data_IF_189789289849
#
_entry.id   IF_189789289849
#
_cell.length_a   1.000
_cell.length_b   1.000
_cell.length_c   1.000
_cell.angle_alpha   90.00
_cell.angle_beta   90.00
_cell.angle_gamma   90.00
#
_symmetry.space_group_name_H-M   'P 1'
#
loop_
_entity.id
_entity.type
_entity.pdbx_description
1 polymer ?
#
# COMPACT_ATOMS: atom_id res chain seq x y z
N UNK A 1 -41.41 -21.04 -47.83
CA UNK A 1 -40.95 -21.92 -47.05
C UNK A 1 -40.08 -20.57 -45.74
N UNK A 2 -40.18 -20.64 -44.40
CA UNK A 2 -39.56 -19.98 -43.80
C UNK A 2 -38.49 -20.37 -43.21
N UNK A 3 -37.27 -19.72 -42.91
CA UNK A 3 -35.97 -20.18 -42.85
C UNK A 3 -36.09 -20.52 -41.37
N UNK A 4 -35.77 -21.58 -40.63
CA UNK A 4 -36.42 -22.25 -39.34
C UNK A 4 -35.06 -21.67 -38.66
N UNK A 5 -33.47 -21.53 -39.34
CA UNK A 5 -32.37 -21.53 -38.47
C UNK A 5 -32.20 -20.00 -37.86
N UNK A 6 -33.04 -18.91 -38.00
CA UNK A 6 -33.48 -17.97 -37.48
C UNK A 6 -33.87 -17.87 -36.18
N UNK A 7 -33.24 -17.78 -34.70
CA UNK A 7 -33.16 -17.47 -33.22
C UNK A 7 -34.75 -16.85 -33.43
N UNK A 8 -35.34 -15.65 -33.93
CA UNK A 8 -36.75 -15.43 -34.12
C UNK A 8 -37.78 -16.04 -34.20
N UNK A 9 -37.46 -17.32 -35.03
CA UNK A 9 -38.37 -18.52 -35.16
C UNK A 9 -38.81 -19.46 -34.35
N UNK A 10 -38.12 -19.16 -33.33
CA UNK A 10 -37.96 -19.79 -32.27
C UNK A 10 -39.48 -21.26 -31.41
N UNK A 11 -40.63 -20.26 -31.94
CA UNK A 11 -42.00 -21.01 -31.31
C UNK A 11 -42.41 -22.08 -32.54
N UNK A 12 -41.50 -21.87 -34.08
CA UNK A 12 -42.25 -23.17 -35.09
C UNK A 12 -40.68 -23.95 -35.25
N UNK A 13 -39.74 -23.35 -34.43
CA UNK A 13 -38.22 -24.74 -33.67
C UNK A 13 -39.01 -25.65 -33.35
N UNK A 14 -39.59 -25.09 -31.63
CA UNK A 14 -40.23 -26.01 -30.96
C UNK A 14 -40.99 -26.94 -31.12
N UNK A 15 -42.02 -26.46 -32.32
CA UNK A 15 -42.86 -27.99 -32.97
C UNK A 15 -42.22 -28.70 -33.37
N UNK A 16 -40.94 -28.72 -33.68
CA UNK A 16 -39.92 -30.07 -34.51
C UNK A 16 -38.86 -30.24 -33.93
N UNK A 17 -38.84 -29.51 -32.62
CA UNK A 17 -37.24 -30.06 -32.24
C UNK A 17 -37.69 -29.78 -30.58
N UNK A 18 -37.44 -30.56 -29.68
CA UNK A 18 -37.50 -30.75 -28.13
C UNK A 18 -36.12 -29.78 -27.59
N UNK A 19 -35.30 -29.48 -28.51
CA UNK A 19 -33.88 -29.13 -28.13
C UNK A 19 -34.33 -27.55 -27.75
N UNK A 20 -33.81 -26.47 -27.24
CA UNK A 20 -33.76 -25.01 -27.20
C UNK A 20 -32.29 -24.84 -27.74
N UNK A 21 -32.42 -24.04 -28.66
CA UNK A 21 -30.88 -23.21 -29.01
C UNK A 21 -30.10 -22.88 -27.45
N UNK A 22 -29.16 -22.90 -27.47
CA UNK A 22 -28.41 -23.11 -26.50
C UNK A 22 -27.58 -21.34 -26.94
N UNK A 23 -27.88 -20.04 -26.42
CA UNK A 23 -27.30 -18.84 -26.18
C UNK A 23 -25.94 -18.89 -26.27
N UNK A 24 -25.52 -18.74 -27.65
CA UNK A 24 -23.95 -18.80 -27.69
C UNK A 24 -22.93 -17.75 -26.93
N UNK A 25 -23.88 -16.86 -25.92
CA UNK A 25 -23.48 -15.98 -25.22
C UNK A 25 -22.77 -15.93 -23.80
N UNK A 26 -22.83 -17.57 -23.40
CA UNK A 26 -22.26 -17.38 -22.29
C UNK A 26 -20.43 -17.74 -22.29
N UNK A 27 -20.30 -18.47 -22.98
CA UNK A 27 -18.42 -18.50 -23.57
C UNK A 27 -18.02 -16.82 -23.94
N UNK A 28 -19.09 -15.93 -24.53
CA UNK A 28 -18.67 -14.37 -24.89
C UNK A 28 -18.72 -13.55 -23.57
N UNK A 29 -19.18 -13.60 -22.54
CA UNK A 29 -19.71 -12.71 -22.04
C UNK A 29 -18.56 -13.04 -20.52
N UNK A 30 -18.32 -13.95 -20.16
CA UNK A 30 -17.65 -14.61 -19.29
C UNK A 30 -16.66 -13.57 -18.92
N UNK A 31 -15.96 -13.24 -19.64
CA UNK A 31 -14.76 -12.07 -19.42
C UNK A 31 -15.49 -10.68 -18.76
N UNK A 32 -16.50 -10.52 -19.67
CA UNK A 32 -17.48 -9.09 -18.61
C UNK A 32 -17.78 -9.41 -17.28
N UNK A 33 -18.36 -10.17 -17.14
CA UNK A 33 -18.56 -10.92 -16.11
C UNK A 33 -17.90 -11.64 -14.87
N UNK A 34 -16.84 -11.75 -15.02
CA UNK A 34 -16.00 -12.05 -14.12
C UNK A 34 -14.66 -11.05 -14.26
N UNK A 35 -15.00 -10.23 -14.64
CA UNK A 35 -13.84 -8.58 -14.12
C UNK A 35 -14.52 -8.13 -12.46
N UNK A 36 -15.94 -7.58 -12.88
CA UNK A 36 -16.57 -7.23 -11.95
C UNK A 36 -16.68 -7.90 -10.12
N UNK A 37 -16.89 -9.34 -10.74
CA UNK A 37 -16.33 -10.29 -9.61
C UNK A 37 -14.78 -10.34 -8.85
N UNK A 38 -13.80 -10.28 -9.91
CA UNK A 38 -12.74 -10.23 -9.64
C UNK A 38 -12.09 -9.11 -8.64
N UNK A 39 -12.43 -7.94 -9.43
CA UNK A 39 -12.73 -6.36 -8.62
C UNK A 39 -13.07 -6.25 -7.79
N UNK A 40 -14.73 -6.93 -7.06
CA UNK A 40 -15.21 -6.68 -5.70
C UNK A 40 -14.62 -8.24 -5.12
N UNK A 41 -13.37 -8.71 -5.11
CA UNK A 41 -12.72 -10.08 -4.58
C UNK A 41 -11.42 -8.82 -4.17
N UNK A 42 -10.63 -8.27 -4.73
CA UNK A 42 -9.72 -7.19 -4.76
C UNK A 42 -9.53 -6.25 -4.05
N UNK A 43 -10.48 -5.54 -4.52
CA UNK A 43 -11.07 -4.17 -4.10
C UNK A 43 -10.66 -3.55 -2.60
N UNK A 44 -10.69 -4.71 -1.44
CA UNK A 44 -10.72 -4.30 -0.12
C UNK A 44 -9.39 -4.22 0.12
N UNK A 45 -8.78 -5.88 -0.74
CA UNK A 45 -7.03 -5.34 -0.42
C UNK A 45 -6.40 -4.10 -0.97
N UNK A 46 -6.91 -3.81 -2.30
CA UNK A 46 -6.41 -2.38 -2.84
C UNK A 46 -6.67 -1.04 -2.07
N UNK A 47 -7.74 -0.97 -1.07
CA UNK A 47 -8.35 -0.01 -0.12
C UNK A 47 -7.13 0.06 1.04
N UNK A 48 -7.10 -1.10 1.51
CA UNK A 48 -5.68 -1.23 2.63
C UNK A 48 -4.40 -0.42 2.31
N UNK A 49 -4.08 -1.51 1.13
CA UNK A 49 -2.49 -0.52 0.58
C UNK A 49 -2.65 0.64 0.14
N UNK A 50 -3.77 1.65 0.28
CA UNK A 50 -3.76 2.88 -0.55
C UNK A 50 -3.62 3.91 1.25
N UNK A 51 -4.58 2.91 2.25
CA UNK A 51 -4.63 3.75 3.24
C UNK A 51 -3.09 3.17 4.15
N UNK A 52 -2.33 2.45 3.88
CA UNK A 52 -0.78 2.28 4.14
C UNK A 52 -0.24 3.84 3.83
N UNK A 53 -0.12 3.78 2.15
CA UNK A 53 -0.16 4.91 1.44
C UNK A 53 -0.21 6.31 1.36
N UNK A 54 -1.07 6.02 2.26
CA UNK A 54 -1.96 7.81 2.76
C UNK A 54 -1.53 8.02 4.36
N UNK A 55 -1.01 6.85 4.89
CA UNK A 55 -0.05 7.19 6.34
C UNK A 55 0.79 7.44 6.24
N UNK A 56 1.22 7.00 5.63
CA UNK A 56 3.10 6.80 5.40
C UNK A 56 3.48 8.37 4.74
N UNK A 57 2.34 9.36 4.11
CA UNK A 57 2.69 10.51 3.74
C UNK A 57 1.97 11.95 4.74
N UNK A 58 1.99 11.16 5.68
CA UNK A 58 1.59 12.04 7.17
C UNK A 58 2.70 12.47 7.35
N UNK A 59 3.08 13.88 7.77
CA UNK A 59 4.18 14.66 8.00
C UNK A 59 4.41 13.92 9.69
N UNK A 60 3.55 13.84 10.37
CA UNK A 60 3.17 13.40 11.63
C UNK A 60 4.25 12.15 12.43
N UNK A 61 4.51 11.23 11.26
CA UNK A 61 5.09 9.85 11.22
C UNK A 61 5.94 9.25 11.33
N UNK A 62 6.38 9.11 13.12
CA UNK A 62 7.96 9.03 13.22
C UNK A 62 8.32 7.63 12.59
N UNK A 63 9.26 7.66 12.08
CA UNK A 63 10.17 6.91 11.30
C UNK A 63 10.26 5.54 12.16
N UNK A 64 10.04 5.04 12.97
CA UNK A 64 10.26 3.80 14.23
C UNK A 64 8.50 3.49 13.21
N UNK A 65 7.43 4.12 13.66
CA UNK A 65 6.03 3.91 12.97
C UNK A 65 5.78 3.28 11.71
N UNK A 66 6.19 4.08 10.79
CA UNK A 66 7.03 3.55 9.55
C UNK A 66 7.38 2.51 9.38
N UNK A 67 8.53 1.88 10.07
CA UNK A 67 9.27 0.76 10.60
C UNK A 67 7.74 0.05 10.50
N UNK A 68 7.33 -0.35 11.60
CA UNK A 68 6.34 -1.05 11.99
C UNK A 68 4.74 -1.21 10.91
N UNK A 69 4.18 -0.30 10.24
CA UNK A 69 3.27 -0.03 9.00
C UNK A 69 4.44 -0.83 8.22
N UNK A 70 5.39 -0.95 7.52
CA UNK A 70 6.39 -1.20 6.64
C UNK A 70 6.38 -3.50 6.67
N UNK A 71 6.34 -3.43 8.71
CA UNK A 71 6.55 -5.13 8.75
C UNK A 71 5.04 -5.53 8.20
N UNK A 72 4.37 -4.79 8.93
CA UNK A 72 2.83 -5.33 8.85
C UNK A 72 2.64 -5.33 7.14
N UNK A 73 3.28 -4.59 6.82
CA UNK A 73 2.69 -5.21 5.45
C UNK A 73 3.47 -6.12 4.62
N UNK A 74 4.95 -6.32 5.00
CA UNK A 74 5.38 -7.87 4.72
C UNK A 74 4.88 -8.87 5.46
N UNK A 75 4.06 -8.97 6.47
CA UNK A 75 2.98 -10.06 6.74
C UNK A 75 1.68 -10.24 6.18
N UNK A 76 0.91 -9.18 5.90
CA UNK A 76 -0.41 -9.34 5.07
C UNK A 76 0.25 -9.33 3.57
N UNK A 77 1.09 -9.13 3.33
CA UNK A 77 1.41 -9.53 1.74
C UNK A 77 3.22 -10.24 1.72
N UNK A 78 2.81 -10.94 1.75
CA UNK A 78 4.03 -11.99 1.85
C UNK A 78 5.00 -11.54 0.67
N UNK A 79 4.13 -11.71 -0.95
CA UNK A 79 5.02 -11.21 -1.96
C UNK A 79 5.72 -10.29 -1.96
N UNK A 80 5.07 -9.11 -1.10
CA UNK A 80 6.38 -8.09 -0.78
C UNK A 80 7.48 -8.19 0.18
N UNK A 81 8.12 -8.69 0.72
CA UNK A 81 9.10 -9.31 1.48
C UNK A 81 10.30 -9.18 1.13
N UNK A 82 10.21 -9.76 -0.30
CA UNK A 82 12.33 -9.60 -0.75
C UNK A 82 12.66 -8.02 -0.63
N UNK A 83 11.41 -7.23 -0.88
CA UNK A 83 11.36 -5.58 -0.98
C UNK A 83 11.16 -5.25 0.35
N UNK A 84 10.69 -5.68 1.42
CA UNK A 84 10.61 -4.88 2.87
C UNK A 84 11.63 -5.26 3.95
N UNK A 85 11.78 -6.80 3.50
CA UNK A 85 12.44 -7.31 4.92
C UNK A 85 14.24 -6.31 4.70
N UNK A 86 14.42 -6.73 6.33
CA UNK A 86 15.65 -5.95 6.70
C UNK A 86 17.16 -6.80 5.73
N UNK A 87 17.03 -7.68 5.01
CA UNK A 87 17.47 -8.55 4.05
C UNK A 87 17.35 -7.69 2.72
N UNK A 88 16.60 -7.21 2.82
CA UNK A 88 16.18 -7.29 1.01
C UNK A 88 17.24 -6.15 0.46
N UNK A 89 17.07 -6.31 -1.24
CA UNK A 89 18.36 -6.28 -1.86
C UNK A 89 18.61 -4.65 -2.46
N UNK A 90 17.30 -3.70 -1.34
CA UNK A 90 17.57 -2.13 -1.73
C UNK A 90 18.68 -1.77 -0.28
N UNK A 91 19.11 -2.59 0.45
CA UNK A 91 19.60 -2.41 1.42
C UNK A 91 21.06 -2.54 1.14
N UNK A 92 21.54 -1.08 1.32
CA UNK A 92 23.12 -0.99 0.80
C UNK A 92 24.34 -1.19 1.58
N UNK A 93 23.71 -0.94 2.94
CA UNK A 93 24.88 -1.83 4.45
C UNK A 93 23.33 -1.80 5.34
N UNK A 94 23.73 -3.13 5.56
CA UNK A 94 22.46 -3.72 6.53
C UNK A 94 23.34 -3.42 8.17
N UNK A 95 24.38 -3.05 8.24
CA UNK A 95 25.12 -2.18 9.88
C UNK A 95 24.41 -1.15 9.56
N UNK A 96 24.72 0.12 8.75
CA UNK A 96 23.81 1.45 8.59
C UNK A 96 22.44 1.21 8.93
N UNK A 97 21.65 0.79 8.65
CA UNK A 97 20.31 0.28 8.62
C UNK A 97 19.82 0.09 10.15
N UNK A 98 20.64 -1.24 10.70
CA UNK A 98 20.23 -1.23 12.05
C UNK A 98 21.33 -0.53 13.13
N UNK A 99 22.12 0.23 12.45
CA UNK A 99 22.37 1.12 13.54
C UNK A 99 21.44 2.09 13.82
N UNK A 100 20.45 2.56 12.72
CA UNK A 100 19.77 3.52 12.41
C UNK A 100 18.71 3.32 13.43
N UNK A 101 18.42 1.93 13.45
CA UNK A 101 17.06 1.38 13.86
C UNK A 101 16.99 1.37 15.78
N UNK A 102 18.46 1.24 15.49
CA UNK A 102 18.87 0.95 17.11
C UNK A 102 18.91 2.63 17.96
N UNK A 103 19.46 3.52 17.28
CA UNK A 103 19.34 5.17 17.56
C UNK A 103 18.15 5.58 17.37
N UNK A 104 17.00 5.40 16.72
CA UNK A 104 15.46 5.52 16.65
C UNK A 104 14.94 5.23 17.93
N UNK A 105 14.95 4.29 17.92
CA UNK A 105 14.23 3.27 19.06
C UNK A 105 14.98 3.65 20.48
N UNK A 106 16.17 4.72 20.48
CA UNK A 106 16.27 5.31 21.60
C UNK A 106 17.31 3.90 22.45
N UNK A 107 17.83 2.89 21.53
CA UNK A 107 18.77 1.71 22.42
C UNK A 107 20.08 2.04 22.40
N UNK A 108 20.56 2.89 22.63
CA UNK A 108 22.59 3.47 22.58
C UNK A 108 23.09 2.27 23.11
N UNK A 109 22.25 1.28 24.20
CA UNK A 109 23.10 0.80 24.88
C UNK A 109 23.62 -0.20 24.11
N UNK A 110 23.21 -0.36 22.96
CA UNK A 110 23.37 -2.04 22.01
C UNK A 110 24.51 -1.55 20.12
N UNK A 111 24.48 -0.28 20.81
CA UNK A 111 25.39 -0.11 19.25
C UNK A 111 26.93 -0.63 19.63
N UNK A 112 27.18 -1.77 18.38
CA UNK A 112 28.77 -1.68 18.36
C UNK A 112 29.13 -1.10 17.75
N UNK A 113 30.77 -1.32 17.98
CA UNK A 113 32.04 -0.36 17.82
C UNK A 113 31.50 -0.12 16.11
N UNK A 114 31.46 -1.22 15.63
CA UNK A 114 31.21 -1.27 13.63
C UNK A 114 29.71 -0.07 13.42
N UNK A 115 28.76 -0.05 14.25
CA UNK A 115 27.67 0.71 14.19
C UNK A 115 27.59 2.06 14.30
N UNK A 116 28.86 2.06 15.12
CA UNK A 116 29.38 3.14 15.30
C UNK A 116 30.08 4.14 14.46
N UNK A 117 30.99 3.39 13.86
CA UNK A 117 32.22 3.29 12.49
C UNK A 117 31.01 4.06 11.37
N UNK A 118 29.92 3.48 11.39
CA UNK A 118 28.86 3.13 9.86
C UNK A 118 27.96 4.82 10.15
N UNK A 119 27.90 5.00 11.27
CA UNK A 119 26.90 6.66 11.80
C UNK A 119 28.07 7.46 11.40
N UNK A 120 29.33 7.41 12.21
CA UNK A 120 29.89 8.39 12.33
C UNK A 120 30.20 9.52 11.34
N UNK A 121 29.99 9.21 9.59
CA UNK A 121 29.50 10.62 8.91
C UNK A 121 28.20 11.00 9.08
N UNK A 122 27.62 10.63 9.77
CA UNK A 122 25.90 11.42 10.01
C UNK A 122 25.93 12.28 11.14
N UNK A 123 27.02 12.03 12.29
CA UNK A 123 27.14 12.93 13.04
C UNK A 123 27.14 14.48 12.79
N UNK A 124 25.76 14.75 13.32
CA UNK A 124 26.55 16.55 13.39
C UNK A 124 26.90 17.22 14.13
N UNK A 125 27.33 18.03 13.46
CA UNK A 125 28.94 18.97 14.24
C UNK A 125 28.04 20.14 14.72
N UNK A 126 27.98 20.15 15.77
CA UNK A 126 27.49 21.33 16.63
C UNK A 126 27.73 23.09 16.19
N UNK A 127 26.71 23.61 15.96
CA UNK A 127 27.72 25.41 15.56
C UNK A 127 28.34 25.56 16.12
N UNK A 128 28.77 25.24 17.08
CA UNK A 128 29.89 25.57 18.19
C UNK A 128 31.39 25.25 17.33
N UNK A 129 31.63 24.95 16.61
CA UNK A 129 33.10 24.45 16.13
C UNK A 129 33.10 24.06 14.58
N UNK A 130 32.35 25.25 13.14
CA UNK A 130 33.08 25.54 11.86
C UNK A 130 33.26 26.89 11.51
N UNK A 131 34.27 26.92 11.04
CA UNK A 131 34.29 28.44 10.46
C UNK A 131 33.58 28.34 9.17
N UNK A 132 33.14 29.56 8.92
CA UNK A 132 31.88 29.47 7.62
C UNK A 132 32.43 29.49 6.32
N UNK A 133 32.13 28.44 5.56
CA UNK A 133 32.09 28.24 3.90
C UNK A 133 30.37 27.59 3.81
N UNK A 134 29.82 28.78 2.80
CA UNK A 134 28.93 28.20 1.75
C UNK A 134 28.64 26.82 1.16
N UNK A 135 27.23 26.30 1.22
CA UNK A 135 26.29 26.42 -0.05
C UNK A 135 24.93 26.08 -0.02
N UNK A 136 23.90 26.81 -0.71
CA UNK A 136 22.79 26.94 -1.55
C UNK A 136 21.48 26.12 -0.67
N UNK A 137 20.71 26.94 0.06
CA UNK A 137 19.37 26.58 0.15
C UNK A 137 18.52 26.47 -1.35
N UNK A 138 17.95 25.26 -1.80
CA UNK A 138 16.98 25.17 -2.93
C UNK A 138 15.28 25.08 -1.88
N UNK A 139 14.61 26.10 -1.71
CA UNK A 139 13.49 26.65 -1.37
C UNK A 139 12.72 25.51 -2.65
N UNK A 140 11.83 25.24 -2.06
CA UNK A 140 10.38 24.34 -2.47
C UNK A 140 9.34 24.78 -2.08
N UNK A 141 8.75 26.13 -2.87
CA UNK A 141 7.53 26.03 -2.47
C UNK A 141 6.39 25.22 -2.78
N UNK A 142 5.76 24.65 -1.89
CA UNK A 142 3.95 23.86 -1.96
C UNK A 142 2.91 24.82 -1.67
N UNK A 143 2.05 25.11 -2.28
CA UNK A 143 0.76 25.49 -2.73
C UNK A 143 -0.15 24.39 -1.92
N UNK A 144 -1.02 24.88 -0.96
CA UNK A 144 -1.87 24.28 -0.06
C UNK A 144 -3.31 24.40 -0.54
N UNK A 145 -4.19 23.17 -0.87
CA UNK A 145 -5.80 23.77 -1.16
C UNK A 145 -6.32 22.75 -0.09
N UNK A 146 -7.17 22.52 1.18
CA UNK A 146 -8.37 23.13 1.48
C UNK A 146 -9.56 21.33 0.94
N UNK A 147 -10.21 21.05 1.73
CA UNK A 147 -10.59 21.29 2.81
C UNK A 147 -11.66 19.78 2.91
N UNK A 148 -12.04 19.70 3.93
CA UNK A 148 -13.27 19.15 4.65
C UNK A 148 -14.24 17.78 4.20
N UNK A 149 -14.40 16.85 4.77
CA UNK A 149 -15.37 16.11 4.87
C UNK A 149 -14.86 15.24 6.29
N UNK A 150 -15.44 15.16 7.21
CA UNK A 150 -15.81 14.44 8.57
C UNK A 150 -14.69 12.73 8.39
N UNK A 151 -13.76 13.05 9.83
CA UNK A 151 -12.54 11.67 9.32
C UNK A 151 -13.08 10.94 9.99
N UNK A 152 -13.32 9.59 9.36
CA UNK A 152 -13.32 8.19 9.81
C UNK A 152 -12.67 7.63 10.56
N UNK A 153 -11.21 8.97 10.81
CA UNK A 153 -10.59 8.24 11.61
C UNK A 153 -10.52 8.80 13.15
N UNK A 154 -11.76 9.70 13.21
CA UNK A 154 -12.06 10.36 14.44
C UNK A 154 -13.06 8.63 15.30
N UNK A 155 -14.00 8.70 14.40
CA UNK A 155 -14.68 7.50 14.74
C UNK A 155 -14.31 6.00 15.17
N UNK A 156 -13.23 6.14 14.95
CA UNK A 156 -12.13 4.73 15.25
C UNK A 156 -11.60 5.22 16.55
N UNK A 157 -11.59 5.59 17.14
CA UNK A 157 -10.61 6.32 18.76
C UNK A 157 -11.81 6.80 19.51
N UNK A 158 -13.60 6.74 19.33
CA UNK A 158 -14.36 6.94 20.18
C UNK A 158 -14.90 5.96 20.50
N UNK A 159 -14.93 4.46 20.14
CA UNK A 159 -15.56 3.43 20.69
C UNK A 159 -14.34 2.99 21.37
N UNK A 160 -14.41 3.57 22.82
CA UNK A 160 -13.93 2.66 23.93
C UNK A 160 -15.14 3.27 24.96
N UNK A 161 -16.39 3.54 25.06
CA UNK A 161 -17.31 3.34 26.18
C UNK A 161 -18.28 2.68 26.64
N UNK A 162 -18.17 1.70 27.33
CA UNK A 162 -19.11 0.09 27.32
C UNK A 162 -19.56 0.81 28.48
N UNK A 163 -21.15 0.91 28.82
CA UNK A 163 -21.67 1.35 30.01
C UNK A 163 -22.02 -0.36 30.72
N UNK A 164 -22.14 -0.42 32.19
CA UNK A 164 -22.55 -1.52 33.24
C UNK A 164 -23.82 -1.33 33.10
#
# INVERSE_FOLDING_TARGET
MVALRIPKNRSELRRHTGLAPLRANATQWGSTFTMPERYVRIRDEIKRVDAVYDLLQEDTLSTSAVRILLDKMAEMFPITRPYLSPDADIIHSLVFESAVVKIAEKRKAELTPEDQDAVAPFKLISEANVPAATTQQRARTRTQAHSGAEDFATALLRSDDAPS
#
